data_IF_596565888073
#
_entry.id   IF_596565888073
#
_cell.length_a   1.000
_cell.length_b   1.000
_cell.length_c   1.000
_cell.angle_alpha   90.00
_cell.angle_beta   90.00
_cell.angle_gamma   90.00
#
_symmetry.space_group_name_H-M   'P 1'
#
loop_
_entity.id
_entity.type
_entity.pdbx_description
1 polymer ?
#
# COMPACT_ATOMS: atom_id res chain seq x y z
N UNK A 1 23.21 -26.17 0.39
CA UNK A 1 22.38 -26.15 1.72
C UNK A 1 21.53 -25.10 1.12
N UNK A 2 20.38 -26.61 1.15
CA UNK A 2 19.31 -25.84 0.69
C UNK A 2 18.29 -25.10 1.83
N UNK A 3 17.82 -23.90 1.97
CA UNK A 3 16.55 -23.45 2.92
C UNK A 3 15.54 -23.35 2.78
N UNK A 4 14.53 -24.17 3.21
CA UNK A 4 13.54 -24.30 2.91
C UNK A 4 12.65 -23.75 3.82
N UNK A 5 12.36 -22.54 3.89
CA UNK A 5 11.42 -21.93 4.79
C UNK A 5 9.95 -23.30 4.96
N UNK A 6 9.84 -23.72 6.23
CA UNK A 6 8.52 -24.13 6.43
C UNK A 6 7.79 -23.52 7.28
N UNK A 7 7.10 -22.03 6.31
CA UNK A 7 6.21 -21.77 7.03
C UNK A 7 5.71 -21.60 5.81
N UNK A 8 3.73 -22.04 6.68
CA UNK A 8 2.58 -21.82 5.69
C UNK A 8 2.59 -20.68 4.88
N UNK A 9 2.67 -20.52 3.61
CA UNK A 9 2.44 -19.24 2.60
C UNK A 9 1.41 -18.56 3.08
N UNK A 10 0.35 -18.69 4.23
CA UNK A 10 -0.60 -18.20 4.78
C UNK A 10 0.18 -16.90 6.22
N UNK A 11 0.69 -16.98 6.80
CA UNK A 11 1.47 -16.41 7.44
C UNK A 11 2.64 -15.54 6.96
N UNK A 12 2.48 -15.20 5.76
CA UNK A 12 3.41 -14.34 4.93
C UNK A 12 2.57 -13.62 4.28
N UNK A 13 1.47 -13.03 4.57
CA UNK A 13 0.45 -12.21 4.13
C UNK A 13 0.95 -10.68 3.78
N UNK A 14 2.09 -10.53 3.44
CA UNK A 14 3.44 -9.36 3.35
C UNK A 14 2.72 -9.36 1.81
N UNK A 15 2.66 -8.33 1.43
CA UNK A 15 2.56 -7.24 -0.09
C UNK A 15 3.07 -6.31 0.11
N UNK A 16 3.35 -5.97 -1.21
CA UNK A 16 4.61 -4.67 -1.48
C UNK A 16 3.08 -3.31 -1.68
N UNK A 17 3.29 -2.06 -1.49
CA UNK A 17 2.69 -1.23 -2.25
C UNK A 17 2.74 -0.80 -3.10
N UNK A 18 1.91 -1.06 -3.65
CA UNK A 18 2.05 -0.72 -5.49
C UNK A 18 2.62 0.82 -5.81
N UNK A 19 2.62 1.63 -5.13
CA UNK A 19 3.61 3.28 -4.97
C UNK A 19 4.47 3.22 -4.80
N UNK A 20 5.15 2.81 -3.33
CA UNK A 20 6.33 2.89 -2.73
C UNK A 20 7.40 1.62 -2.48
N UNK A 21 6.21 0.63 -2.88
CA UNK A 21 7.24 -0.77 -2.75
C UNK A 21 7.11 -1.62 -1.76
N UNK A 22 6.99 -0.14 -0.51
CA UNK A 22 6.99 -0.93 1.01
C UNK A 22 6.33 -2.03 1.06
N UNK A 23 6.70 -3.23 1.91
CA UNK A 23 6.32 -3.77 2.27
C UNK A 23 5.27 -4.19 3.61
N UNK A 24 3.96 -4.38 3.74
CA UNK A 24 3.46 -4.40 4.76
C UNK A 24 2.53 -5.26 4.86
N UNK A 25 1.86 -6.01 6.11
CA UNK A 25 0.76 -6.98 6.12
C UNK A 25 -0.36 -6.49 5.34
N UNK A 26 -0.80 -7.59 4.32
CA UNK A 26 -2.29 -7.08 3.61
C UNK A 26 -3.91 -6.65 4.63
N UNK A 27 -3.62 -6.91 5.56
CA UNK A 27 -4.65 -6.47 6.62
C UNK A 27 -4.39 -4.72 6.75
N UNK A 28 -2.86 -4.47 6.62
CA UNK A 28 -3.04 -2.66 7.32
C UNK A 28 -2.96 -1.95 5.44
N UNK A 29 -3.30 -2.68 4.45
CA UNK A 29 -3.28 -2.17 2.83
C UNK A 29 -4.78 -2.09 2.33
N UNK A 30 -4.60 -1.05 1.61
CA UNK A 30 -5.73 -0.89 0.94
C UNK A 30 -5.86 -1.65 -0.15
N UNK A 31 -7.07 -1.82 -0.52
CA UNK A 31 -7.29 -2.22 -2.23
C UNK A 31 -7.55 -1.27 -3.17
N UNK A 32 -6.84 -1.20 -4.14
CA UNK A 32 -7.11 -0.31 -5.01
C UNK A 32 -8.25 -0.94 -6.06
N UNK A 33 -8.55 -0.75 -7.41
CA UNK A 33 -9.22 -0.90 -8.62
C UNK A 33 -7.97 -1.22 -9.55
N UNK A 34 -7.63 -2.65 -9.84
CA UNK A 34 -6.92 -3.49 -10.60
C UNK A 34 -6.13 -4.51 -9.93
N UNK A 35 -6.33 -4.69 -8.41
CA UNK A 35 -5.99 -6.02 -7.55
C UNK A 35 -4.18 -4.93 -7.17
N UNK A 36 -3.80 -4.21 -6.78
CA UNK A 36 -3.07 -3.29 -6.57
C UNK A 36 -3.41 -2.84 -4.97
N UNK A 37 -2.11 -3.26 -3.95
CA UNK A 37 -2.38 -2.57 -2.52
C UNK A 37 -1.35 -1.26 -2.17
N UNK A 38 -1.96 -0.41 -1.63
CA UNK A 38 -1.76 0.49 -1.33
C UNK A 38 -1.44 0.76 0.43
N UNK A 39 -0.30 0.88 0.78
CA UNK A 39 -0.22 1.15 1.85
C UNK A 39 -0.78 2.48 2.72
N UNK A 40 -0.81 2.84 4.21
CA UNK A 40 -1.82 3.82 4.73
C UNK A 40 -0.77 5.23 3.99
N UNK A 41 0.53 4.99 4.73
CA UNK A 41 1.21 6.44 4.13
C UNK A 41 1.34 6.85 2.68
N UNK A 42 0.94 6.24 1.62
CA UNK A 42 0.84 6.73 0.13
C UNK A 42 -0.59 7.02 -0.06
N UNK A 43 -1.85 6.94 1.24
CA UNK A 43 -2.68 6.97 0.73
C UNK A 43 -3.32 8.35 1.83
N UNK A 44 -2.34 8.37 3.07
CA UNK A 44 -2.59 9.84 3.36
C UNK A 44 -1.57 10.66 2.73
N UNK A 45 -0.60 10.40 2.58
CA UNK A 45 -0.43 11.46 1.37
C UNK A 45 -0.77 11.99 0.38
N UNK A 46 -1.98 11.10 -0.37
CA UNK A 46 -2.53 11.18 -1.55
C UNK A 46 -4.14 12.23 -1.15
N UNK A 47 -4.60 11.62 0.01
CA UNK A 47 -5.68 12.71 0.52
C UNK A 47 -5.07 14.21 0.86
N UNK A 48 -4.18 14.43 1.48
CA UNK A 48 -3.74 15.44 1.71
C UNK A 48 -3.63 16.74 0.71
N UNK A 49 -2.66 15.60 -0.84
CA UNK A 49 -2.65 16.81 -1.33
C UNK A 49 -3.88 16.95 -2.14
N UNK A 50 -4.82 16.25 -2.26
CA UNK A 50 -5.85 16.43 -2.65
C UNK A 50 -6.79 17.35 -1.79
N UNK A 51 -6.63 17.39 -0.49
CA UNK A 51 -6.82 18.54 0.27
C UNK A 51 -6.25 20.15 0.42
N UNK A 52 -5.02 19.86 -0.34
CA UNK A 52 -4.20 21.27 -0.72
C UNK A 52 -4.55 21.64 -1.61
N UNK A 53 -4.79 20.72 -3.30
CA UNK A 53 -4.98 21.08 -3.98
C UNK A 53 -6.43 22.01 -4.09
N UNK A 54 -7.97 21.11 -3.27
CA UNK A 54 -9.33 21.47 -3.09
C UNK A 54 -8.87 23.39 -2.81
N UNK A 55 -8.12 23.76 -1.66
CA UNK A 55 -7.99 24.60 -1.22
C UNK A 55 -7.49 25.87 -1.99
N UNK A 56 -6.17 25.25 -2.06
CA UNK A 56 -5.66 26.27 -3.10
C UNK A 56 -6.11 26.37 -4.85
N UNK A 57 -7.39 26.03 -4.84
CA UNK A 57 -8.55 26.20 -6.04
C UNK A 57 -7.94 25.43 -7.31
N UNK A 58 -6.95 24.64 -7.08
CA UNK A 58 -6.44 23.72 -8.25
C UNK A 58 -7.41 22.43 -8.40
N UNK A 59 -7.81 22.22 -9.53
CA UNK A 59 -8.38 21.07 -10.25
C UNK A 59 -7.21 20.28 -9.92
N UNK A 60 -7.35 18.98 -8.83
CA UNK A 60 -6.98 17.76 -9.02
C UNK A 60 -6.96 16.70 -10.49
#
# INVERSE_FOLDING_TARGET
MTLILDLPLYSTDLTACGRCGETAQLEQMFRCSGRTWICLGCITEAVEAHRLAVVAGRQV
#
